data_IF_984264469939
#
_entry.id   IF_984264469939
#
_cell.length_a   1.000
_cell.length_b   1.000
_cell.length_c   1.000
_cell.angle_alpha   90.00
_cell.angle_beta   90.00
_cell.angle_gamma   90.00
#
_symmetry.space_group_name_H-M   'P 1'
#
loop_
_entity.id
_entity.type
_entity.pdbx_description
1 polymer ?
#
# COMPACT_ATOMS: atom_id res chain seq x y z
N UNK A 1 -15.20 -10.48 -9.60
CA UNK A 1 -14.49 -10.07 -7.50
C UNK A 1 -15.30 -8.65 -7.20
N UNK A 2 -15.55 -8.91 -6.34
CA UNK A 2 -16.21 -7.38 -5.31
C UNK A 2 -15.34 -6.40 -5.34
N UNK A 3 -15.63 -5.10 -5.18
CA UNK A 3 -14.80 -3.88 -5.15
C UNK A 3 -14.98 -4.26 -3.43
N UNK A 4 -13.59 -3.97 -2.63
CA UNK A 4 -13.08 -4.05 -1.33
C UNK A 4 -12.89 -2.94 -1.22
N UNK A 5 -13.31 -1.31 -0.61
CA UNK A 5 -13.13 -0.03 -1.01
C UNK A 5 -11.78 0.04 0.30
N UNK A 6 -10.61 -0.16 0.30
CA UNK A 6 -9.56 -0.19 1.08
C UNK A 6 -8.96 1.28 1.09
N UNK A 7 -8.27 1.68 2.01
CA UNK A 7 -7.73 3.19 2.60
C UNK A 7 -6.00 2.58 1.69
N UNK A 8 -6.07 4.26 1.68
CA UNK A 8 -4.47 4.24 0.75
C UNK A 8 -3.51 3.14 1.87
N UNK A 9 -3.91 3.15 3.74
CA UNK A 9 -3.10 2.99 4.69
C UNK A 9 -3.14 0.99 3.98
N UNK A 10 -4.44 0.46 4.15
CA UNK A 10 -4.98 -0.65 4.35
C UNK A 10 -3.83 -1.13 2.74
N UNK A 11 -3.93 -0.33 1.47
CA UNK A 11 -3.31 -1.22 0.65
C UNK A 11 -1.72 -1.00 0.76
N UNK A 12 -1.34 -0.39 1.17
CA UNK A 12 0.51 -0.20 1.69
C UNK A 12 0.42 -1.28 2.70
N UNK A 13 -0.01 -2.00 3.63
CA UNK A 13 -0.03 -2.87 4.47
C UNK A 13 -0.13 -4.25 3.93
N UNK A 14 -1.39 -4.52 2.94
CA UNK A 14 -0.96 -5.74 1.72
C UNK A 14 -0.40 -5.89 1.04
N UNK A 15 0.25 -4.65 0.83
CA UNK A 15 1.82 -4.75 -0.39
C UNK A 15 2.83 -5.04 0.99
N UNK A 16 3.03 -4.65 1.89
CA UNK A 16 3.89 -4.66 2.59
C UNK A 16 3.82 -6.10 3.62
N UNK A 17 2.94 -6.70 3.71
CA UNK A 17 2.34 -8.23 4.00
C UNK A 17 2.76 -9.07 2.53
N UNK A 18 2.60 -8.94 1.64
CA UNK A 18 3.28 -10.07 0.51
C UNK A 18 4.80 -9.75 0.37
N UNK A 19 5.33 -9.14 0.39
CA UNK A 19 6.72 -8.98 0.80
C UNK A 19 7.52 -9.51 1.73
N UNK A 20 6.83 -9.95 2.94
CA UNK A 20 6.85 -10.43 4.13
C UNK A 20 7.51 -8.88 4.92
N UNK A 21 7.51 -7.97 4.60
CA UNK A 21 8.32 -6.99 4.85
C UNK A 21 7.30 -6.30 6.14
N UNK A 22 5.42 -6.70 6.52
CA UNK A 22 5.23 -5.89 7.28
C UNK A 22 5.62 -5.91 8.70
N UNK A 23 5.10 -5.36 9.70
CA UNK A 23 5.40 -5.99 10.90
C UNK A 23 4.11 -4.63 12.06
N UNK A 24 2.85 -5.70 12.14
CA UNK A 24 2.02 -4.54 13.07
C UNK A 24 2.33 -3.51 13.90
N UNK A 25 1.51 -2.68 13.73
CA UNK A 25 1.47 -1.91 14.44
C UNK A 25 0.06 -1.51 15.41
N UNK A 26 0.38 -0.74 16.87
CA UNK A 26 -1.34 -0.71 17.40
C UNK A 26 -1.81 0.36 16.25
N UNK A 27 -1.29 1.09 15.24
CA UNK A 27 -1.55 2.59 14.87
C UNK A 27 -2.56 1.98 13.49
N UNK A 28 -2.14 0.54 13.14
CA UNK A 28 -2.48 0.14 12.14
C UNK A 28 -4.27 -0.93 11.92
N UNK A 29 -4.48 -0.66 13.64
CA UNK A 29 -5.29 -1.63 13.63
C UNK A 29 -6.95 -1.29 13.58
N UNK A 30 -6.99 -0.39 12.69
CA UNK A 30 -8.35 -0.54 12.65
C UNK A 30 -8.47 -0.94 10.72
N UNK A 31 -7.06 -0.65 10.16
CA UNK A 31 -6.98 -1.30 8.43
C UNK A 31 -6.69 -2.74 8.81
N UNK A 32 -5.73 -3.21 9.89
CA UNK A 32 -5.98 -4.63 10.22
C UNK A 32 -7.10 -5.55 10.54
N UNK A 33 -7.91 -5.01 10.71
CA UNK A 33 -9.01 -5.20 11.48
C UNK A 33 -10.55 -5.39 10.35
N UNK A 34 -10.39 -3.83 9.55
CA UNK A 34 -11.31 -4.38 8.53
C UNK A 34 -10.53 -5.26 7.25
N UNK A 35 -8.73 -5.34 7.00
CA UNK A 35 -8.86 -6.60 6.42
C UNK A 35 -9.50 -8.15 6.55
N UNK A 36 -9.57 -8.44 8.32
CA UNK A 36 -9.83 -8.89 8.65
C UNK A 36 -11.12 -9.52 8.57
N UNK A 37 -12.02 -8.40 8.56
CA UNK A 37 -13.61 -9.04 8.57
C UNK A 37 -13.51 -9.00 6.71
N UNK A 38 -12.99 -8.29 5.87
CA UNK A 38 -13.26 -8.29 4.26
C UNK A 38 -12.39 -9.96 4.44
N UNK A 39 -11.36 -10.29 4.96
CA UNK A 39 -11.07 -12.42 4.85
C UNK A 39 -9.78 -11.97 3.70
N UNK A 40 -9.22 -10.76 3.87
CA UNK A 40 -8.02 -10.37 2.93
C UNK A 40 -6.81 -10.74 3.98
N UNK A 41 -7.09 -10.72 5.24
CA UNK A 41 -6.07 -10.88 6.40
C UNK A 41 -6.63 -11.95 7.44
N UNK A 42 -5.33 -12.26 7.94
CA UNK A 42 -5.73 -12.89 9.44
C UNK A 42 -4.24 -12.90 10.06
N UNK A 43 -4.57 -12.91 11.74
CA UNK A 43 -3.63 -12.05 12.29
C UNK A 43 -3.76 -12.53 13.91
N UNK A 44 -3.10 -12.80 14.56
CA UNK A 44 -2.92 -13.33 15.94
C UNK A 44 -3.67 -11.77 17.03
N UNK A 45 -4.89 -11.46 17.56
CA UNK A 45 -4.79 -10.88 18.52
C UNK A 45 -4.11 -10.40 20.18
N UNK A 46 -2.92 -9.61 20.06
CA UNK A 46 -2.47 -9.00 21.38
C UNK A 46 -3.76 -8.49 22.20
N UNK A 47 -3.01 -7.85 23.09
CA UNK A 47 -4.02 -7.13 24.07
C UNK A 47 -3.73 -5.65 23.16
N UNK A 48 -4.83 -4.88 24.09
CA UNK A 48 -5.20 -3.15 24.31
C UNK A 48 -4.86 -2.85 22.47
N UNK A 49 -6.11 -3.61 21.88
CA UNK A 49 -6.10 -3.82 20.22
C UNK A 49 -5.03 -3.09 19.52
N UNK A 50 -4.39 -4.70 19.40
CA UNK A 50 -3.07 -4.91 18.88
C UNK A 50 -3.17 -5.96 17.93
N UNK A 51 -2.52 -6.04 17.20
CA UNK A 51 -1.98 -7.31 16.47
C UNK A 51 -0.57 -7.88 16.17
N UNK A 52 -0.25 -9.44 17.41
CA UNK A 52 1.14 -9.52 17.18
C UNK A 52 1.68 -10.18 16.13
N UNK A 53 1.00 -10.83 15.08
CA UNK A 53 1.00 -11.33 13.54
C UNK A 53 0.41 -10.97 13.05
N UNK A 54 0.32 -10.75 11.71
CA UNK A 54 -0.47 -10.37 10.65
C UNK A 54 0.09 -10.96 9.43
N UNK A 55 -1.00 -11.86 8.31
CA UNK A 55 -0.59 -12.44 7.21
C UNK A 55 -1.60 -12.58 6.15
N UNK A 56 -1.33 -12.63 5.06
CA UNK A 56 -2.78 -12.61 4.04
C UNK A 56 -3.30 -13.85 3.71
N UNK A 57 -4.58 -13.90 3.61
CA UNK A 57 -4.91 -15.15 3.22
C UNK A 57 -4.94 -15.45 2.17
N UNK A 58 -5.29 -16.76 1.26
CA UNK A 58 -5.14 -17.28 0.09
C UNK A 58 -6.49 -16.01 -0.88
N UNK A 59 -8.20 -16.18 -0.11
CA UNK A 59 -8.37 -14.41 -0.72
C UNK A 59 -7.41 -13.29 -0.85
N UNK A 60 -6.83 -13.15 0.05
CA UNK A 60 -5.64 -11.79 -0.18
C UNK A 60 -4.87 -11.59 -0.89
N UNK A 61 -3.97 -13.41 -1.30
CA UNK A 61 -3.19 -13.08 -2.43
C UNK A 61 -4.08 -13.07 -3.83
N UNK A 62 -5.07 -13.95 -3.88
CA UNK A 62 -5.70 -13.85 -5.05
C UNK A 62 -6.44 -12.37 -5.19
N UNK A 63 -6.81 -11.64 -4.15
CA UNK A 63 -7.44 -9.87 -4.11
C UNK A 63 -5.76 -9.18 -4.53
N UNK A 64 -4.74 -9.23 -4.65
CA UNK A 64 -3.77 -8.55 -4.33
C UNK A 64 -3.33 -9.39 -6.61
N UNK A 65 -3.42 -10.43 -7.09
CA UNK A 65 -3.12 -10.89 -8.34
C UNK A 65 -3.99 -10.65 -8.86
N UNK A 66 -5.61 -10.20 -8.83
CA UNK A 66 -6.42 -9.61 -9.56
C UNK A 66 -6.34 -7.79 -9.54
N UNK A 67 -5.79 -7.32 -9.12
CA UNK A 67 -6.06 -6.17 -8.44
C UNK A 67 -4.54 -5.12 -8.89
N UNK A 68 -4.43 -5.31 -10.01
CA UNK A 68 -2.80 -5.13 -10.62
C UNK A 68 -2.82 -3.28 -10.22
N UNK A 69 -3.34 -3.04 -9.69
CA UNK A 69 -3.78 -1.22 -9.49
C UNK A 69 -3.28 -1.06 -7.97
N UNK A 70 -3.03 -1.84 -7.26
CA UNK A 70 -2.98 -2.12 -6.19
C UNK A 70 -1.12 -2.50 -6.23
N UNK A 71 -0.27 -2.98 -6.98
CA UNK A 71 1.20 -2.84 -7.36
C UNK A 71 1.94 -1.88 -7.35
N UNK A 72 2.30 -1.15 -6.29
CA UNK A 72 2.86 0.45 -5.93
C UNK A 72 1.99 1.55 -6.47
N UNK A 73 2.29 2.39 -5.76
CA UNK A 73 1.84 3.84 -6.20
C UNK A 73 2.90 4.11 -7.70
N UNK A 74 2.28 4.11 -8.68
CA UNK A 74 3.33 4.45 -9.54
C UNK A 74 3.95 5.51 -9.53
N UNK A 75 5.44 5.54 -10.09
CA UNK A 75 6.33 6.82 -9.83
C UNK A 75 5.66 8.00 -10.69
N UNK A 76 4.33 8.10 -11.10
CA UNK A 76 3.31 8.92 -11.72
C UNK A 76 2.52 9.45 -10.34
N UNK A 77 2.42 8.57 -9.22
CA UNK A 77 1.59 8.77 -8.50
C UNK A 77 2.27 9.83 -7.43
N UNK A 78 3.51 9.97 -7.27
CA UNK A 78 4.11 10.90 -6.80
C UNK A 78 4.35 11.78 -7.53
N UNK A 79 3.61 13.28 -6.99
CA UNK A 79 3.48 14.05 -7.28
C UNK A 79 4.06 15.06 -7.12
N UNK A 80 5.46 14.75 -6.06
CA UNK A 80 6.15 15.86 -5.73
C UNK A 80 7.56 14.92 -6.81
N UNK A 81 7.74 13.98 -7.25
CA UNK A 81 8.58 13.82 -8.27
C UNK A 81 8.46 13.87 -9.75
N UNK A 82 7.33 14.55 -10.37
CA UNK A 82 7.07 14.57 -12.00
C UNK A 82 6.96 16.11 -11.56
N UNK A 83 7.37 16.71 -10.45
CA UNK A 83 7.39 18.61 -10.30
C UNK A 83 8.64 18.52 -10.60
N UNK A 84 9.48 17.79 -9.76
CA UNK A 84 11.00 18.26 -9.51
C UNK A 84 11.47 17.43 -11.09
N UNK A 85 11.20 16.78 -11.72
CA UNK A 85 11.71 16.08 -13.08
C UNK A 85 11.11 17.15 -13.98
N UNK A 86 10.14 17.75 -13.85
CA UNK A 86 9.31 19.17 -15.20
C UNK A 86 10.40 19.84 -15.19
N UNK A 87 10.62 20.80 -13.66
CA UNK A 87 11.49 21.50 -13.47
C UNK A 87 12.62 21.66 -13.53
N UNK A 88 13.61 20.30 -13.51
CA UNK A 88 15.16 19.85 -13.62
C UNK A 88 15.00 19.81 -15.50
N UNK A 89 13.59 19.39 -16.12
CA UNK A 89 13.92 19.33 -17.69
C UNK A 89 14.17 20.96 -18.46
N UNK A 90 12.97 21.62 -17.71
CA UNK A 90 12.87 23.01 -18.13
C UNK A 90 14.13 24.12 -18.23
N UNK A 91 15.04 23.30 -17.16
CA UNK A 91 15.83 24.28 -16.72
C UNK A 91 17.03 23.58 -17.74
N UNK A 92 17.33 22.48 -17.85
CA UNK A 92 17.95 21.91 -19.26
C UNK A 92 17.89 22.61 -20.32
N UNK A 93 16.71 22.72 -20.75
CA UNK A 93 16.30 23.55 -22.08
C UNK A 93 16.55 24.75 -22.39
N UNK A 94 16.67 25.47 -20.82
CA UNK A 94 16.71 26.84 -20.87
C UNK A 94 18.26 27.23 -21.16
N UNK A 95 19.15 26.17 -20.59
CA UNK A 95 20.71 25.92 -20.31
C UNK A 95 21.51 25.91 -21.84
N UNK A 96 20.66 24.85 -22.70
CA UNK A 96 21.12 25.13 -24.34
C UNK A 96 20.68 26.10 -25.51
N UNK A 97 19.20 26.78 -24.72
CA UNK A 97 19.06 27.98 -26.13
C UNK A 97 20.31 29.64 -25.09
N UNK A 98 20.71 29.32 -24.18
CA UNK A 98 21.24 30.45 -23.86
C UNK A 98 22.56 30.20 -24.19
#
# INVERSE_FOLDING_TARGET
>A
MEKIKLTKRGKKILLLLKEGKYKPEKSDFNELNLLTIEGLGQGTRGLCDSFITYQLTDKGKAYLLSNPKLKNPSIFDDKKYIVTTIISIIALILSIIK
#
